data_IF_812779828060
#
_entry.id   IF_812779828060
#
_cell.length_a   1.000
_cell.length_b   1.000
_cell.length_c   1.000
_cell.angle_alpha   90.00
_cell.angle_beta   90.00
_cell.angle_gamma   90.00
#
_symmetry.space_group_name_H-M   'P 1'
#
loop_
_entity.id
_entity.type
_entity.pdbx_description
1 polymer ?
#
# COMPACT_ATOMS: atom_id res chain seq x y z
N UNK A 1 -16.27 5.87 -25.18
CA UNK A 1 -16.75 5.97 -23.79
C UNK A 1 -17.80 6.94 -23.47
N UNK A 2 -18.55 7.22 -22.39
CA UNK A 2 -19.19 8.86 -22.05
C UNK A 2 -18.47 9.90 -21.85
N UNK A 3 -17.58 9.39 -21.23
CA UNK A 3 -16.24 9.95 -20.54
C UNK A 3 -15.60 10.76 -21.62
N UNK A 4 -15.12 9.72 -22.82
CA UNK A 4 -14.25 10.87 -23.81
C UNK A 4 -15.22 11.37 -24.74
N UNK A 5 -16.62 11.39 -24.45
CA UNK A 5 -17.83 11.93 -25.68
C UNK A 5 -17.97 13.50 -24.89
N UNK A 6 -17.86 13.71 -23.66
CA UNK A 6 -18.10 14.60 -23.22
C UNK A 6 -16.67 15.84 -22.58
N UNK A 7 -15.69 15.20 -22.49
CA UNK A 7 -14.19 16.02 -22.49
C UNK A 7 -14.27 15.87 -20.98
N UNK A 8 -14.91 14.60 -20.26
CA UNK A 8 -14.35 14.37 -18.74
C UNK A 8 -13.15 13.59 -18.71
N UNK A 9 -12.30 13.90 -17.40
CA UNK A 9 -11.44 13.27 -17.14
C UNK A 9 -11.70 12.74 -15.63
N UNK A 10 -11.35 11.21 -15.88
CA UNK A 10 -12.33 10.30 -14.75
C UNK A 10 -11.01 9.35 -14.17
N UNK A 11 -10.74 9.73 -13.20
CA UNK A 11 -9.86 8.67 -12.51
C UNK A 11 -10.02 7.88 -10.94
N UNK A 12 -10.42 6.83 -11.59
CA UNK A 12 -11.16 5.50 -10.47
C UNK A 12 -10.00 5.33 -9.51
N UNK A 13 -9.38 5.62 -8.31
CA UNK A 13 -8.56 5.38 -7.75
C UNK A 13 -8.87 4.43 -6.41
N UNK A 14 -8.28 3.00 -6.70
CA UNK A 14 -8.65 1.66 -5.49
C UNK A 14 -7.58 1.89 -4.38
N UNK A 15 -8.54 2.15 -3.67
CA UNK A 15 -7.53 2.36 -2.21
C UNK A 15 -7.32 0.32 -1.80
N UNK A 16 -6.71 0.15 -0.87
CA UNK A 16 -6.50 -0.98 0.12
C UNK A 16 -7.00 -0.15 1.41
N UNK A 17 -7.08 -1.32 2.40
CA UNK A 17 -7.20 -0.57 3.29
C UNK A 17 -6.55 0.41 4.21
N UNK A 18 -6.92 2.02 4.67
CA UNK A 18 -6.42 3.08 5.01
C UNK A 18 -5.98 2.73 6.06
N UNK A 19 -4.99 3.70 6.83
CA UNK A 19 -4.80 3.53 8.01
C UNK A 19 -4.20 4.89 8.23
N UNK A 20 -4.04 5.34 10.13
CA UNK A 20 -3.50 6.55 9.92
C UNK A 20 -2.99 6.60 11.68
N UNK A 21 -2.25 5.34 11.56
CA UNK A 21 -0.86 5.41 12.56
C UNK A 21 -0.48 6.41 12.80
N UNK A 22 0.09 6.87 13.93
CA UNK A 22 0.89 7.84 14.37
C UNK A 22 2.21 7.26 13.89
N UNK A 23 2.93 8.21 13.49
CA UNK A 23 4.41 8.22 12.42
C UNK A 23 5.58 8.64 13.59
N UNK A 24 5.46 9.15 14.40
CA UNK A 24 6.17 9.84 15.64
C UNK A 24 6.54 8.50 16.81
N UNK A 25 6.61 7.18 15.81
CA UNK A 25 6.94 5.81 16.77
C UNK A 25 6.77 5.56 17.86
N UNK A 26 5.68 5.95 18.03
CA UNK A 26 4.79 5.50 19.65
C UNK A 26 3.52 4.61 19.56
N UNK A 27 3.03 4.40 18.29
CA UNK A 27 2.36 3.40 17.42
C UNK A 27 2.56 1.85 18.12
N UNK A 28 1.67 1.42 19.01
CA UNK A 28 1.97 -0.07 19.09
C UNK A 28 1.42 -0.78 17.61
N UNK A 29 3.27 -1.54 16.80
CA UNK A 29 2.67 -1.91 15.80
C UNK A 29 2.98 -3.28 15.59
N UNK A 30 3.12 -4.09 16.96
CA UNK A 30 3.35 -5.23 17.25
C UNK A 30 2.58 -6.27 16.68
N UNK A 31 1.49 -5.87 16.01
CA UNK A 31 0.50 -6.94 15.11
C UNK A 31 1.09 -7.39 13.78
N UNK A 32 2.16 -6.20 13.29
CA UNK A 32 3.09 -6.86 12.14
C UNK A 32 3.16 -8.16 11.92
N UNK A 33 3.82 -8.30 13.39
CA UNK A 33 4.64 -10.18 14.02
C UNK A 33 3.36 -11.34 13.87
N UNK A 34 2.24 -10.31 13.71
CA UNK A 34 1.26 -11.99 13.47
C UNK A 34 0.32 -12.06 12.41
N UNK A 35 1.02 -12.81 11.36
CA UNK A 35 0.29 -13.47 9.83
C UNK A 35 -0.83 -13.51 9.96
N UNK A 36 -2.24 -14.22 10.94
CA UNK A 36 -3.25 -13.78 10.52
C UNK A 36 -4.08 -12.47 10.48
N UNK A 37 -3.44 -11.22 11.51
CA UNK A 37 -3.93 -10.07 11.45
C UNK A 37 -3.61 -9.03 10.18
N UNK A 38 -2.27 -9.39 9.49
CA UNK A 38 -1.54 -8.59 8.92
C UNK A 38 -1.82 -9.51 6.97
N UNK A 39 -2.15 -10.34 7.44
CA UNK A 39 -2.85 -11.21 5.60
C UNK A 39 -4.08 -11.03 5.29
N UNK A 40 -4.70 -10.24 5.92
CA UNK A 40 -6.20 -9.10 5.36
C UNK A 40 -5.98 -8.52 4.34
N UNK A 41 -6.44 -8.62 3.24
CA UNK A 41 -6.48 -8.15 1.78
C UNK A 41 -5.25 -8.44 1.54
N UNK A 42 -4.61 -9.38 1.58
CA UNK A 42 -2.98 -9.63 0.77
C UNK A 42 -2.14 -8.84 1.92
N UNK A 43 -2.41 -8.59 2.78
CA UNK A 43 -1.35 -7.42 3.57
C UNK A 43 -1.25 -6.33 2.85
N UNK A 44 -2.11 -5.91 1.82
CA UNK A 44 -1.99 -4.32 1.72
C UNK A 44 -2.45 -3.31 2.46
N UNK A 45 -1.87 -1.96 2.72
CA UNK A 45 -2.42 -1.07 2.97
C UNK A 45 -2.12 0.33 2.34
N UNK A 46 -2.38 1.37 2.81
CA UNK A 46 -2.13 2.72 2.64
C UNK A 46 -2.09 4.14 3.70
N UNK A 47 -1.40 4.58 3.63
CA UNK A 47 -1.08 6.03 4.76
C UNK A 47 -2.34 6.85 4.41
N UNK A 48 -3.20 7.49 5.10
CA UNK A 48 -3.75 8.25 4.94
C UNK A 48 -3.43 9.55 4.02
N UNK A 49 -2.26 10.27 4.61
CA UNK A 49 -1.37 10.97 4.26
C UNK A 49 -0.98 10.69 2.56
N UNK A 50 -0.31 9.82 2.23
CA UNK A 50 0.15 9.06 0.93
C UNK A 50 -1.55 9.30 0.13
N UNK A 51 -3.03 8.50 0.95
CA UNK A 51 -3.94 8.89 0.33
C UNK A 51 -4.29 10.12 -0.06
N UNK A 52 -4.15 11.06 0.54
CA UNK A 52 -4.95 12.29 0.34
C UNK A 52 -3.84 13.05 -0.63
N UNK A 53 -2.15 12.66 -0.81
CA UNK A 53 -1.46 13.61 -1.71
C UNK A 53 -1.43 12.91 -3.08
N UNK A 54 -2.19 10.93 -3.13
CA UNK A 54 -2.60 10.66 -4.45
C UNK A 54 -3.67 11.08 -5.16
N UNK A 55 -5.02 11.40 -4.39
CA UNK A 55 -6.17 12.39 -4.81
C UNK A 55 -5.29 13.42 -5.24
N UNK A 56 -4.69 14.25 -4.39
CA UNK A 56 -4.56 15.39 -5.08
C UNK A 56 -3.05 15.49 -6.74
N UNK A 57 -1.87 14.11 -6.72
CA UNK A 57 -1.65 14.54 -7.57
C UNK A 57 -2.46 14.03 -9.04
N UNK A 58 -3.79 13.42 -8.47
CA UNK A 58 -4.81 12.91 -9.74
C UNK A 58 -5.82 14.48 -9.72
N UNK A 59 -5.84 15.45 -8.98
CA UNK A 59 -6.83 16.10 -9.45
C UNK A 59 -5.82 17.36 -9.86
N UNK A 60 -4.37 17.58 -9.86
CA UNK A 60 -3.73 18.47 -10.37
C UNK A 60 -3.71 18.14 -11.83
N UNK A 61 -3.31 16.82 -12.35
CA UNK A 61 -2.64 16.61 -13.59
C UNK A 61 -3.92 15.24 -14.28
N UNK A 62 -5.11 16.57 -14.63
CA UNK A 62 -6.04 15.52 -15.17
C UNK A 62 -6.00 14.67 -16.34
N UNK A 63 -6.66 13.36 -16.36
CA UNK A 63 -5.96 12.93 -17.81
C UNK A 63 -7.07 12.53 -18.64
N UNK A 64 -7.56 13.10 -20.18
CA UNK A 64 -8.76 12.53 -20.82
C UNK A 64 -9.46 11.24 -20.39
N UNK A 65 -10.37 11.09 -20.73
CA UNK A 65 -11.03 9.83 -20.29
C UNK A 65 -11.39 9.26 -19.12
N UNK A 66 -11.90 7.52 -19.28
CA UNK A 66 -11.75 6.95 -17.58
C UNK A 66 -10.81 6.41 -17.94
N UNK A 67 -9.95 6.20 -16.45
CA UNK A 67 -8.81 5.47 -16.30
C UNK A 67 -9.06 4.97 -14.99
N UNK A 68 -8.83 3.52 -14.02
CA UNK A 68 -8.82 3.05 -13.27
C UNK A 68 -6.85 2.67 -12.60
N UNK A 69 -7.31 2.79 -11.43
CA UNK A 69 -5.48 3.16 -10.78
C UNK A 69 -5.74 2.25 -9.88
N UNK A 70 -4.46 1.77 -9.26
CA UNK A 70 -4.22 0.90 -8.10
C UNK A 70 -3.39 1.77 -6.95
N UNK A 71 -3.69 2.04 -5.79
CA UNK A 71 -2.43 3.08 -5.16
C UNK A 71 -2.67 2.65 -3.81
N UNK A 72 -1.10 2.39 -3.25
CA UNK A 72 -0.88 1.37 -2.18
C UNK A 72 0.58 1.65 -1.74
N UNK A 73 1.01 1.10 -0.51
CA UNK A 73 2.01 1.38 0.02
C UNK A 73 2.91 0.76 -0.59
N UNK A 74 4.67 0.84 -0.11
CA UNK A 74 5.36 0.03 -1.35
C UNK A 74 5.59 -1.66 -1.29
N UNK A 75 5.28 -1.80 0.69
CA UNK A 75 5.88 -3.36 1.41
C UNK A 75 3.99 -3.80 2.01
N UNK A 76 4.42 -4.98 1.46
CA UNK A 76 3.24 -5.03 2.51
C UNK A 76 3.29 -4.94 4.07
N UNK A 77 1.89 -5.07 5.06
CA UNK A 77 1.78 -4.91 6.27
C UNK A 77 2.14 -5.94 6.91
N UNK A 78 3.51 -6.31 7.06
CA UNK A 78 4.10 -7.36 7.85
C UNK A 78 5.43 -7.30 7.90
N UNK A 79 6.24 -7.93 9.22
CA UNK A 79 7.68 -7.85 9.00
C UNK A 79 8.05 -9.30 8.84
N UNK A 80 7.69 -10.26 8.18
CA UNK A 80 7.93 -11.48 7.44
C UNK A 80 7.83 -11.95 6.35
N UNK A 81 8.37 -12.16 5.83
CA UNK A 81 8.48 -12.45 4.32
C UNK A 81 6.51 -13.10 3.67
N UNK A 82 6.32 -11.97 2.38
CA UNK A 82 4.57 -12.17 2.29
C UNK A 82 4.18 -13.62 1.88
N UNK A 83 5.45 -14.20 1.11
CA UNK A 83 4.82 -15.59 0.86
C UNK A 83 4.78 -16.29 1.51
N UNK A 84 5.18 -16.45 3.33
CA UNK A 84 5.08 -17.10 4.35
C UNK A 84 3.96 -16.72 4.52
N UNK A 85 3.40 -15.67 5.13
CA UNK A 85 2.40 -15.07 5.40
C UNK A 85 1.61 -15.64 4.97
N UNK A 86 1.15 -15.68 3.92
CA UNK A 86 0.19 -15.43 2.75
C UNK A 86 -0.19 -17.69 2.86
N UNK A 87 1.38 -18.56 3.00
CA UNK A 87 0.59 -19.64 2.70
C UNK A 87 0.39 -19.91 4.40
N UNK A 88 0.18 -19.64 5.10
CA UNK A 88 -0.01 -19.68 6.54
C UNK A 88 -1.32 -19.38 6.55
N UNK A 89 -1.52 -18.12 6.54
CA UNK A 89 -3.19 -17.46 6.54
C UNK A 89 -4.28 -18.18 5.27
N UNK A 90 -3.73 -18.13 4.35
CA UNK A 90 -4.55 -18.39 3.11
C UNK A 90 -3.92 -20.05 2.26
N UNK A 91 -3.56 -20.94 2.57
CA UNK A 91 -2.65 -22.21 2.37
C UNK A 91 -3.50 -22.66 0.62
N UNK A 92 -5.02 -21.96 0.10
CA UNK A 92 -5.53 -22.34 -1.09
C UNK A 92 -5.11 -21.43 -1.96
N UNK A 93 -4.79 -20.33 -1.91
CA UNK A 93 -3.90 -18.84 -2.66
C UNK A 93 -2.91 -19.17 -3.09
N UNK A 94 -2.69 -19.28 -4.64
CA UNK A 94 -1.74 -19.26 -5.81
C UNK A 94 -0.61 -18.51 -4.84
N UNK A 95 0.51 -19.18 -4.89
CA UNK A 95 2.02 -18.97 -4.48
C UNK A 95 2.69 -17.94 -5.52
N UNK A 96 2.92 -17.05 -4.49
CA UNK A 96 3.95 -16.25 -4.99
C UNK A 96 5.18 -16.73 -5.54
N UNK A 97 5.67 -16.11 -6.54
CA UNK A 97 6.95 -16.66 -7.49
C UNK A 97 7.89 -16.66 -6.29
N UNK A 98 8.96 -17.83 -6.45
CA UNK A 98 9.91 -17.61 -5.91
C UNK A 98 10.96 -16.74 -5.82
N UNK A 99 11.17 -15.66 -6.81
CA UNK A 99 11.37 -14.08 -7.10
C UNK A 99 10.40 -13.18 -6.68
N UNK A 100 9.60 -13.43 -5.92
CA UNK A 100 8.83 -12.29 -5.03
C UNK A 100 10.14 -11.64 -4.29
N UNK A 101 10.17 -10.47 -4.32
CA UNK A 101 10.95 -9.72 -3.02
C UNK A 101 9.89 -9.56 -1.94
N UNK A 102 10.55 -9.97 -0.56
CA UNK A 102 9.84 -10.39 0.65
C UNK A 102 8.77 -9.79 1.47
N UNK A 103 8.73 -8.13 1.49
CA UNK A 103 7.82 -6.97 1.72
C UNK A 103 7.30 -6.91 0.55
N UNK A 104 7.23 -6.88 -0.60
CA UNK A 104 6.80 -6.36 -1.70
C UNK A 104 5.14 -6.42 -2.06
N UNK A 105 4.49 -5.48 -1.56
CA UNK A 105 3.24 -5.62 -1.66
C UNK A 105 2.44 -6.52 -3.32
N UNK A 106 1.39 -7.16 -3.22
CA UNK A 106 1.15 -7.85 -4.58
C UNK A 106 0.59 -7.29 -5.59
N UNK A 107 0.20 -6.09 -5.31
CA UNK A 107 -0.65 -5.27 -6.43
C UNK A 107 0.37 -4.19 -7.06
N UNK A 108 -0.06 -3.72 -8.29
CA UNK A 108 1.17 -3.12 -9.37
C UNK A 108 0.51 -1.80 -9.14
N UNK A 109 0.78 -1.28 -8.56
CA UNK A 109 0.80 0.40 -9.05
C UNK A 109 1.58 1.35 -10.13
N UNK A 110 2.10 0.75 -10.76
CA UNK A 110 3.20 0.89 -11.74
C UNK A 110 2.46 2.47 -12.52
N UNK A 111 0.78 2.24 -13.21
CA UNK A 111 0.41 2.87 -13.97
C UNK A 111 0.01 4.37 -13.31
N UNK A 112 -0.33 4.29 -11.65
CA UNK A 112 -0.61 5.23 -10.80
C UNK A 112 0.74 6.09 -10.90
N UNK A 113 1.59 5.43 -10.56
CA UNK A 113 2.85 6.47 -9.86
C UNK A 113 3.74 7.22 -11.73
N UNK A 114 3.64 6.39 -12.77
CA UNK A 114 4.45 6.99 -14.22
C UNK A 114 3.20 7.77 -14.75
N UNK A 115 2.07 7.71 -14.18
CA UNK A 115 0.89 8.74 -14.75
C UNK A 115 1.11 10.37 -13.82
N UNK A 116 1.28 9.96 -12.59
CA UNK A 116 1.06 11.25 -11.96
C UNK A 116 2.31 11.61 -11.51
N UNK A 117 3.32 10.98 -11.73
CA UNK A 117 4.66 11.14 -10.85
C UNK A 117 4.92 10.73 -9.33
N UNK A 118 3.70 10.06 -8.74
CA UNK A 118 3.61 10.18 -7.33
C UNK A 118 4.04 8.89 -6.74
N UNK A 119 4.61 9.00 -5.80
CA UNK A 119 4.53 7.48 -4.76
C UNK A 119 4.59 7.62 -3.30
N UNK A 120 4.49 6.42 -2.90
CA UNK A 120 4.10 6.59 -1.50
C UNK A 120 5.17 7.06 -0.66
N UNK A 121 4.92 7.74 0.40
CA UNK A 121 6.19 8.63 1.51
C UNK A 121 6.24 7.80 2.51
N UNK A 122 4.84 6.92 3.22
CA UNK A 122 4.94 6.52 4.34
C UNK A 122 4.85 4.88 4.04
N UNK A 123 6.50 4.61 5.33
CA UNK A 123 6.17 2.94 5.12
C UNK A 123 6.24 2.43 6.41
N UNK A 124 5.19 2.05 7.21
CA UNK A 124 5.23 1.76 8.60
C UNK A 124 5.74 0.23 8.88
N UNK A 125 6.19 -0.46 8.07
CA UNK A 125 6.97 -1.65 7.90
C UNK A 125 8.13 -1.38 8.84
N UNK A 126 8.87 -0.40 7.85
CA UNK A 126 10.49 0.27 8.17
C UNK A 126 10.25 0.82 9.43
N UNK A 127 9.35 1.97 9.29
CA UNK A 127 9.38 2.65 10.82
C UNK A 127 8.98 1.85 12.22
N UNK A 128 8.68 0.79 11.86
CA UNK A 128 8.64 0.04 12.90
C UNK A 128 9.82 -0.83 13.30
N UNK A 129 10.60 -1.44 12.36
CA UNK A 129 12.05 -1.83 12.21
C UNK A 129 12.75 -0.93 12.77
N UNK A 130 13.05 0.15 12.84
CA UNK A 130 13.57 1.19 12.64
C UNK A 130 13.58 1.88 14.51
N UNK A 131 11.96 1.92 14.92
CA UNK A 131 11.70 1.80 16.34
C UNK A 131 12.38 0.82 17.41
N UNK A 132 12.08 -0.60 16.46
CA UNK A 132 12.37 -1.63 17.87
C UNK A 132 13.94 -2.00 17.52
N UNK A 133 14.95 -1.74 16.79
CA UNK A 133 16.47 -0.75 16.98
C UNK A 133 16.48 -0.20 17.85
N UNK A 134 16.00 1.27 18.14
CA UNK A 134 15.60 2.28 19.13
C UNK A 134 15.06 2.36 19.80
N UNK A 135 15.00 1.34 20.51
CA UNK A 135 13.75 1.32 21.60
C UNK A 135 14.30 2.58 22.35
N UNK A 136 13.19 3.86 22.26
CA UNK A 136 13.19 5.07 23.10
C UNK A 136 13.17 4.92 24.55
N UNK A 137 14.29 4.68 25.70
CA UNK A 137 13.59 4.71 27.04
C UNK A 137 12.26 5.52 27.10
N UNK A 138 11.60 4.73 27.69
CA UNK A 138 10.30 5.29 28.21
C UNK A 138 10.30 5.65 29.27
#
# INVERSE_FOLDING_TARGET
MVAERQGLSIAAIRLPWMSNWRLDGREDLSFLDRPTETAYELGTYLHVRDGATAFAAALLSPRPGFEAYNVMAPNALTNRPLADVLREAHPTYPKLPASWPALRCPYVDTKFRTHFGWAPQVDIVALHQQNALHPTMR
#
